data_IF_888902479909
#
_entry.id   IF_888902479909
#
_cell.length_a   1.000
_cell.length_b   1.000
_cell.length_c   1.000
_cell.angle_alpha   90.00
_cell.angle_beta   90.00
_cell.angle_gamma   90.00
#
_symmetry.space_group_name_H-M   'P 1'
#
loop_
_entity.id
_entity.type
_entity.pdbx_description
1 polymer ?
#
# COMPACT_ATOMS: atom_id res chain seq x y z
N UNK A 1 8.63 -4.85 23.40
CA UNK A 1 8.22 -4.21 24.76
C UNK A 1 8.79 -5.15 26.13
N UNK A 2 9.36 -4.56 26.93
CA UNK A 2 10.39 -5.05 28.39
C UNK A 2 9.14 -4.07 29.47
N UNK A 3 9.04 -4.89 30.06
CA UNK A 3 8.00 -4.50 31.16
C UNK A 3 8.27 -3.36 32.12
N UNK A 4 7.84 -2.26 32.83
CA UNK A 4 9.09 -1.71 33.80
C UNK A 4 8.57 -2.62 35.54
N UNK A 5 9.74 -2.21 36.01
CA UNK A 5 10.03 -2.90 37.01
C UNK A 5 9.13 -3.17 38.22
N UNK A 6 8.19 -2.34 38.70
CA UNK A 6 7.12 -2.93 39.14
C UNK A 6 6.41 -3.85 38.30
N UNK A 7 5.79 -4.09 36.98
CA UNK A 7 5.15 -5.10 36.28
C UNK A 7 5.76 -6.10 36.01
N UNK A 8 7.30 -6.47 36.21
CA UNK A 8 8.33 -7.52 36.35
C UNK A 8 7.47 -8.39 37.12
N UNK A 9 7.12 -8.53 38.24
CA UNK A 9 6.75 -9.22 39.08
C UNK A 9 5.15 -9.87 39.39
N UNK A 10 4.39 -8.88 38.77
CA UNK A 10 3.29 -8.83 39.00
C UNK A 10 2.26 -8.55 37.70
N UNK A 11 1.97 -10.08 37.38
CA UNK A 11 1.29 -10.53 36.01
C UNK A 11 1.56 -10.13 34.48
N UNK A 12 2.20 -11.30 34.00
CA UNK A 12 2.83 -11.34 32.77
C UNK A 12 1.81 -11.19 31.41
N UNK A 13 0.68 -10.51 32.03
CA UNK A 13 -1.04 -10.47 30.69
C UNK A 13 -0.46 -9.65 29.56
N UNK A 14 0.66 -9.62 29.05
CA UNK A 14 1.55 -9.39 27.79
C UNK A 14 1.33 -10.26 26.72
N UNK A 15 0.78 -9.67 25.72
CA UNK A 15 0.67 -10.22 24.58
C UNK A 15 2.17 -11.02 24.20
N UNK A 16 2.29 -12.71 23.79
CA UNK A 16 3.65 -13.12 23.39
C UNK A 16 4.11 -12.29 22.24
N UNK A 17 5.34 -12.33 22.34
CA UNK A 17 6.27 -12.05 20.90
C UNK A 17 7.08 -13.18 20.22
N UNK A 18 7.27 -12.87 19.13
CA UNK A 18 8.35 -14.14 18.67
C UNK A 18 9.17 -14.25 19.51
N UNK A 19 9.83 -13.88 20.62
CA UNK A 19 11.12 -14.05 21.41
C UNK A 19 10.76 -14.32 22.89
N UNK A 20 9.27 -14.82 23.05
CA UNK A 20 9.01 -15.09 24.25
C UNK A 20 8.76 -16.75 24.94
N UNK A 21 8.06 -17.46 23.68
CA UNK A 21 7.31 -18.91 23.73
C UNK A 21 8.70 -19.80 23.45
N UNK A 22 8.09 -21.16 24.04
CA UNK A 22 8.88 -21.95 23.71
C UNK A 22 9.58 -22.65 22.41
N UNK A 23 9.73 -23.70 22.07
CA UNK A 23 10.66 -23.72 20.88
C UNK A 23 9.29 -23.96 19.98
N UNK A 24 8.01 -24.58 20.00
CA UNK A 24 7.19 -24.58 19.39
C UNK A 24 6.39 -23.60 19.17
N UNK A 25 6.47 -22.26 19.69
CA UNK A 25 5.93 -21.04 19.76
C UNK A 25 6.24 -20.19 18.20
N UNK A 26 5.30 -20.34 17.42
CA UNK A 26 5.56 -19.59 16.04
C UNK A 26 4.32 -18.23 16.19
N UNK A 27 4.94 -17.47 16.17
CA UNK A 27 4.28 -16.29 15.85
C UNK A 27 4.86 -15.34 14.60
N UNK A 28 4.01 -15.33 13.51
CA UNK A 28 4.18 -14.83 12.33
C UNK A 28 4.26 -13.32 12.13
N UNK A 29 4.80 -12.48 10.93
CA UNK A 29 5.28 -10.90 10.85
C UNK A 29 4.79 -10.57 10.05
N UNK A 30 3.09 -10.99 9.33
CA UNK A 30 1.95 -10.58 8.56
C UNK A 30 2.98 -10.12 7.26
N UNK A 31 3.88 -11.53 6.99
CA UNK A 31 4.56 -11.44 5.50
C UNK A 31 3.61 -12.01 4.27
N UNK A 32 2.87 -12.53 4.90
CA UNK A 32 1.34 -13.07 4.08
C UNK A 32 1.86 -14.25 3.45
N UNK A 33 0.94 -15.48 3.04
CA UNK A 33 1.37 -16.74 2.62
C UNK A 33 1.83 -16.52 0.93
N UNK A 34 3.04 -17.24 0.74
CA UNK A 34 3.38 -17.03 -0.80
C UNK A 34 2.96 -18.21 -1.36
N UNK A 35 2.62 -19.10 -0.93
CA UNK A 35 2.86 -21.09 -0.84
C UNK A 35 1.83 -21.14 0.07
N UNK A 36 2.77 -22.74 0.00
CA UNK A 36 2.32 -23.89 0.81
C UNK A 36 2.64 -24.59 1.12
N UNK A 37 3.13 -25.22 2.66
CA UNK A 37 3.26 -26.25 3.12
C UNK A 37 3.10 -27.26 2.84
N UNK A 38 4.04 -28.20 2.73
CA UNK A 38 4.19 -29.81 2.31
C UNK A 38 4.24 -30.64 2.84
N UNK A 39 3.74 -32.07 3.10
CA UNK A 39 3.91 -33.19 3.54
C UNK A 39 4.71 -33.26 4.77
N UNK A 40 6.04 -33.44 3.88
CA UNK A 40 7.38 -33.57 4.63
C UNK A 40 7.98 -32.43 5.21
N UNK A 41 7.20 -31.04 5.30
CA UNK A 41 7.79 -29.80 6.63
C UNK A 41 8.69 -29.15 5.16
N UNK A 42 8.64 -29.11 4.25
CA UNK A 42 9.02 -28.10 3.29
C UNK A 42 8.07 -27.42 2.67
N UNK A 43 8.26 -25.99 1.97
CA UNK A 43 7.51 -25.25 2.10
C UNK A 43 7.50 -24.78 0.03
N UNK A 44 6.34 -25.16 -0.54
CA UNK A 44 6.25 -24.98 -2.09
C UNK A 44 5.68 -23.57 -2.42
N UNK A 45 6.09 -22.39 -3.30
CA UNK A 45 5.86 -21.05 -3.51
C UNK A 45 5.46 -21.17 -4.51
N UNK A 46 3.88 -20.37 -4.57
CA UNK A 46 3.07 -20.16 -5.42
C UNK A 46 3.51 -19.11 -5.81
N UNK A 47 3.87 -18.67 -7.23
CA UNK A 47 4.26 -17.33 -7.89
C UNK A 47 3.24 -16.13 -8.34
N UNK A 48 2.30 -16.74 -8.02
CA UNK A 48 0.91 -16.17 -8.58
C UNK A 48 0.63 -15.10 -7.06
N UNK A 49 1.27 -15.67 -6.41
CA UNK A 49 0.88 -14.69 -4.96
C UNK A 49 2.33 -14.04 -4.31
N UNK A 50 2.86 -14.53 -5.34
CA UNK A 50 4.59 -13.44 -5.23
C UNK A 50 4.47 -12.26 -5.47
N UNK A 51 4.62 -10.90 -4.65
CA UNK A 51 4.05 -9.48 -5.15
C UNK A 51 5.66 -8.88 -5.82
N UNK A 52 5.16 -8.24 -6.62
CA UNK A 52 6.09 -7.64 -7.84
C UNK A 52 6.12 -6.08 -7.57
N UNK A 53 6.97 -5.31 -7.67
CA UNK A 53 7.15 -3.93 -7.66
C UNK A 53 6.94 -3.24 -9.16
N UNK A 54 6.41 -3.06 -10.23
CA UNK A 54 6.49 -2.92 -11.40
C UNK A 54 7.01 -1.71 -11.16
N UNK A 55 8.37 -1.20 -12.15
CA UNK A 55 8.63 -0.09 -12.24
C UNK A 55 8.85 0.11 -13.36
N UNK A 56 8.32 1.61 -13.85
CA UNK A 56 8.06 2.07 -15.41
C UNK A 56 9.55 2.72 -15.98
N UNK A 57 9.75 2.69 -17.07
CA UNK A 57 11.07 2.94 -17.76
C UNK A 57 11.01 4.76 -17.33
N UNK A 58 12.21 5.11 -17.08
CA UNK A 58 12.09 6.60 -16.47
C UNK A 58 13.21 7.25 -17.20
N UNK A 59 13.63 6.63 -18.41
CA UNK A 59 14.29 7.66 -19.50
C UNK A 59 13.80 8.39 -20.11
N UNK A 60 13.95 9.82 -20.18
CA UNK A 60 13.45 10.75 -20.22
C UNK A 60 12.51 11.57 -19.43
N UNK A 61 12.02 10.96 -18.18
CA UNK A 61 11.17 11.62 -17.59
C UNK A 61 11.89 13.05 -16.40
N UNK A 62 11.28 13.83 -16.68
CA UNK A 62 11.51 14.88 -16.40
C UNK A 62 10.70 15.44 -14.99
N UNK A 63 10.03 15.07 -15.12
CA UNK A 63 8.98 15.02 -13.68
C UNK A 63 9.61 14.92 -12.00
N UNK A 64 10.17 15.67 -11.24
CA UNK A 64 10.64 16.01 -9.85
C UNK A 64 9.66 15.74 -9.12
N UNK A 65 10.21 15.17 -7.40
CA UNK A 65 9.13 15.20 -6.62
C UNK A 65 9.23 17.00 -5.73
N UNK A 66 9.84 17.88 -6.53
CA UNK A 66 9.36 19.18 -5.92
C UNK A 66 9.56 19.97 -7.57
N UNK A 67 8.77 21.00 -7.22
CA UNK A 67 7.98 22.48 -7.72
C UNK A 67 8.77 23.32 -7.31
N UNK A 68 8.59 24.19 -8.35
CA UNK A 68 9.76 25.26 -7.72
C UNK A 68 8.48 26.69 -7.17
N UNK A 69 9.40 27.24 -6.02
CA UNK A 69 8.01 27.79 -5.18
C UNK A 69 7.44 29.04 -6.19
N UNK A 70 8.53 30.06 -7.48
CA UNK A 70 7.47 30.80 -8.19
C UNK A 70 6.22 30.46 -8.63
N UNK A 71 5.63 29.06 -9.30
CA UNK A 71 4.77 28.46 -9.48
C UNK A 71 3.39 28.49 -8.20
N UNK A 72 2.74 29.34 -8.66
CA UNK A 72 1.41 29.53 -7.61
C UNK A 72 0.36 28.10 -7.65
N UNK A 73 0.17 27.74 -6.33
CA UNK A 73 -0.73 27.00 -6.01
C UNK A 73 -1.80 27.03 -6.62
N UNK A 74 -2.39 26.72 -7.36
CA UNK A 74 -4.10 26.87 -8.42
C UNK A 74 -4.65 25.63 -7.24
N UNK A 75 -5.98 26.35 -7.44
CA UNK A 75 -7.08 25.08 -7.09
C UNK A 75 -8.34 24.77 -7.83
N UNK A 76 -8.45 24.09 -7.77
CA UNK A 76 -9.65 23.76 -9.11
C UNK A 76 -11.21 23.63 -8.71
N UNK A 77 -11.84 24.11 -9.45
CA UNK A 77 -12.88 24.94 -9.14
C UNK A 77 -14.16 23.95 -10.12
N UNK A 78 -14.87 22.92 -9.45
CA UNK A 78 -15.62 22.42 -10.13
C UNK A 78 -17.51 22.60 -10.61
N UNK A 79 -17.68 23.79 -10.64
CA UNK A 79 -18.81 24.38 -10.02
C UNK A 79 -19.16 24.43 -11.65
N UNK A 80 -18.42 23.95 -13.21
CA UNK A 80 -19.07 23.81 -14.59
C UNK A 80 -19.96 22.55 -14.38
N UNK A 81 -19.47 21.55 -13.25
CA UNK A 81 -19.99 20.07 -13.65
C UNK A 81 -21.25 20.16 -12.72
N UNK A 82 -22.22 19.14 -13.28
CA UNK A 82 -23.45 18.72 -12.39
C UNK A 82 -23.28 18.32 -11.37
N UNK A 83 -22.34 17.59 -10.53
CA UNK A 83 -22.40 17.26 -9.72
C UNK A 83 -21.27 18.20 -8.66
N UNK A 84 -21.04 19.12 -9.09
CA UNK A 84 -20.06 20.14 -8.23
C UNK A 84 -18.74 19.05 -8.09
N UNK A 85 -18.38 18.13 -8.71
CA UNK A 85 -17.13 17.02 -8.49
C UNK A 85 -16.42 16.73 -9.52
N UNK A 86 -15.16 16.63 -8.75
CA UNK A 86 -14.13 16.05 -10.33
C UNK A 86 -14.30 15.01 -10.71
N UNK A 87 -15.27 14.24 -10.28
CA UNK A 87 -15.47 12.50 -10.74
C UNK A 87 -16.95 12.89 -11.57
N UNK A 88 -17.41 14.28 -11.97
CA UNK A 88 -18.54 14.01 -12.48
C UNK A 88 -18.34 13.44 -14.21
N UNK A 89 -19.10 12.42 -14.39
CA UNK A 89 -19.11 11.59 -15.64
C UNK A 89 -19.84 12.18 -16.94
N UNK A 90 -20.48 12.86 -16.63
CA UNK A 90 -20.81 13.94 -17.85
C UNK A 90 -19.70 14.62 -18.19
N UNK A 91 -19.04 15.39 -17.51
CA UNK A 91 -17.63 16.05 -18.04
C UNK A 91 -16.67 15.33 -18.65
N UNK A 92 -16.38 14.39 -18.05
CA UNK A 92 -15.35 13.49 -17.93
C UNK A 92 -15.63 12.71 -20.00
N UNK A 93 -16.79 12.67 -19.87
CA UNK A 93 -17.55 11.95 -21.27
C UNK A 93 -17.32 13.06 -22.65
N UNK A 94 -17.58 14.43 -21.98
CA UNK A 94 -17.41 15.71 -23.00
C UNK A 94 -15.54 15.93 -23.57
N UNK A 95 -15.25 15.81 -22.37
CA UNK A 95 -13.78 16.20 -22.63
C UNK A 95 -12.76 14.65 -23.28
N UNK A 96 -13.33 13.95 -23.27
CA UNK A 96 -12.78 12.30 -24.08
C UNK A 96 -13.08 12.52 -25.33
N UNK A 97 -14.53 12.92 -25.37
CA UNK A 97 -14.95 13.57 -27.24
C UNK A 97 -14.16 14.53 -27.52
N UNK A 98 -14.04 15.49 -26.76
CA UNK A 98 -13.08 16.63 -27.58
C UNK A 98 -11.73 16.54 -27.54
N UNK A 99 -11.02 15.23 -26.97
CA UNK A 99 -9.64 14.94 -26.69
C UNK A 99 -9.80 14.06 -28.03
N UNK A 100 -10.29 13.21 -28.85
CA UNK A 100 -10.20 12.89 -29.96
C UNK A 100 -10.83 11.14 -29.70
N UNK A 101 -11.52 10.69 -28.25
CA UNK A 101 -11.90 9.72 -28.44
C UNK A 101 -12.97 8.82 -29.56
N UNK A 102 -12.99 9.46 -30.75
CA UNK A 102 -13.61 8.87 -31.56
C UNK A 102 -12.76 8.08 -32.64
N UNK A 103 -11.78 7.53 -32.37
CA UNK A 103 -11.28 6.90 -33.32
C UNK A 103 -11.63 5.30 -33.46
#
# INVERSE_FOLDING_TARGET
>A
MQPTQPLQRAIRRLALTTKQGPHNYYKGNRTGAMGTHTKWGGYKIDWSKVRTYVVPDLSDFNLTPFVAKIIEKKRDSFLHTKTKSPLDGQEYLKKWKHMGGNL
#
